data_IF_622645728436
#
_entry.id   IF_622645728436
#
_cell.length_a   1.000
_cell.length_b   1.000
_cell.length_c   1.000
_cell.angle_alpha   90.00
_cell.angle_beta   90.00
_cell.angle_gamma   90.00
#
_symmetry.space_group_name_H-M   'P 1'
#
loop_
_entity.id
_entity.type
_entity.pdbx_description
1 polymer ?
#
# COMPACT_ATOMS: atom_id res chain seq x y z
N UNK A 1 -19.53 -27.68 21.34
CA UNK A 1 -17.92 -27.20 21.25
C UNK A 1 -17.98 -25.88 20.72
N UNK A 2 -17.76 -24.02 21.75
CA UNK A 2 -18.04 -23.12 21.17
C UNK A 2 -16.57 -22.40 20.59
N UNK A 3 -16.43 -22.04 19.70
CA UNK A 3 -15.13 -21.90 19.12
C UNK A 3 -15.02 -20.17 19.38
N UNK A 4 -14.21 -19.91 20.28
CA UNK A 4 -14.30 -18.68 20.93
C UNK A 4 -13.27 -18.07 19.52
N UNK A 5 -13.85 -16.97 19.16
CA UNK A 5 -13.24 -16.39 17.94
C UNK A 5 -12.02 -15.03 18.31
N UNK A 6 -11.21 -15.03 18.55
CA UNK A 6 -10.35 -14.04 19.26
C UNK A 6 -10.30 -12.55 18.44
N UNK A 7 -11.27 -11.84 19.06
CA UNK A 7 -11.59 -10.57 18.61
C UNK A 7 -10.42 -9.58 18.32
N UNK A 8 -9.03 -10.31 19.38
CA UNK A 8 -8.16 -8.91 19.47
C UNK A 8 -7.46 -9.32 18.47
N UNK A 9 -7.40 -10.12 17.94
CA UNK A 9 -5.80 -10.29 16.49
C UNK A 9 -6.32 -9.03 15.50
N UNK A 10 -7.65 -8.86 15.44
CA UNK A 10 -8.36 -8.22 14.02
C UNK A 10 -7.99 -6.71 14.78
N UNK A 11 -7.80 -6.53 15.95
CA UNK A 11 -7.61 -5.10 16.23
C UNK A 11 -6.43 -4.63 16.12
N UNK A 12 -5.21 -5.69 16.36
CA UNK A 12 -3.97 -4.88 16.79
C UNK A 12 -3.59 -5.18 14.68
N UNK A 13 -4.20 -5.87 14.00
CA UNK A 13 -3.75 -5.75 12.30
C UNK A 13 -4.45 -4.64 11.89
N UNK A 14 -5.53 -4.41 12.57
CA UNK A 14 -5.78 -2.47 12.10
C UNK A 14 -5.27 -1.26 12.31
N UNK A 15 -4.81 -1.69 13.72
CA UNK A 15 -3.99 -0.42 14.59
C UNK A 15 -2.51 -0.60 13.31
N UNK A 16 -1.82 -1.63 13.07
CA UNK A 16 -0.81 -1.18 12.03
C UNK A 16 -0.94 -0.50 11.17
N UNK A 17 -2.25 -1.20 10.64
CA UNK A 17 -2.47 -0.71 8.85
C UNK A 17 -3.26 0.70 9.26
N UNK A 18 -3.05 1.62 10.47
CA UNK A 18 -3.87 2.70 10.43
C UNK A 18 -2.43 3.63 10.82
N UNK A 19 -1.54 3.05 11.26
CA UNK A 19 -0.26 4.35 11.64
C UNK A 19 0.46 4.14 10.70
N UNK A 20 0.54 3.42 9.47
CA UNK A 20 0.65 3.76 8.22
C UNK A 20 0.00 4.30 7.43
N UNK A 21 -0.91 4.70 7.86
CA UNK A 21 -2.03 5.73 7.07
C UNK A 21 -1.67 7.02 7.32
N UNK A 22 -1.60 7.68 8.59
CA UNK A 22 -0.74 8.46 9.35
C UNK A 22 0.11 9.39 9.06
N UNK A 23 0.94 8.57 8.59
CA UNK A 23 2.30 9.25 8.01
C UNK A 23 2.61 9.97 6.64
N UNK A 24 1.55 10.30 6.03
CA UNK A 24 1.49 11.05 4.91
C UNK A 24 0.83 12.99 5.43
N UNK A 25 1.05 13.38 6.37
CA UNK A 25 0.44 14.04 6.66
C UNK A 25 0.95 15.73 7.05
N UNK A 26 2.39 15.37 7.04
CA UNK A 26 3.13 16.16 7.17
C UNK A 26 4.91 15.81 6.90
N UNK A 27 5.50 16.53 6.10
CA UNK A 27 6.64 16.14 6.09
C UNK A 27 7.55 15.25 7.32
N UNK A 28 6.94 14.17 8.35
CA UNK A 28 6.76 13.38 9.35
C UNK A 28 7.83 12.86 9.02
N UNK A 29 8.88 12.49 10.21
CA UNK A 29 9.65 11.18 10.17
C UNK A 29 9.13 9.96 9.52
N UNK A 30 9.88 9.57 8.25
CA UNK A 30 9.78 8.61 7.06
C UNK A 30 9.19 9.17 6.00
N UNK A 31 8.95 10.04 5.90
CA UNK A 31 8.69 10.81 4.24
C UNK A 31 10.05 10.43 3.52
N UNK A 32 9.96 9.95 2.16
CA UNK A 32 11.12 9.68 1.55
C UNK A 32 10.19 10.24 0.09
N UNK A 33 11.29 11.43 -0.72
CA UNK A 33 10.68 11.59 -2.07
C UNK A 33 11.05 10.49 -3.09
N UNK A 34 9.80 10.10 -4.18
CA UNK A 34 9.90 9.50 -5.19
C UNK A 34 11.28 9.55 -5.73
N UNK A 35 11.75 10.83 -5.52
CA UNK A 35 13.05 11.04 -6.19
C UNK A 35 14.47 10.71 -5.72
N UNK A 36 14.15 10.31 -4.44
CA UNK A 36 15.24 9.50 -3.79
C UNK A 36 16.24 8.14 -4.35
N UNK A 37 16.91 7.81 -4.43
CA UNK A 37 17.54 6.71 -5.30
C UNK A 37 16.71 5.22 -4.79
N UNK A 38 16.72 5.31 -3.75
CA UNK A 38 16.43 3.75 -2.93
C UNK A 38 15.23 3.39 -3.23
N UNK A 39 13.97 5.09 -2.88
CA UNK A 39 12.31 4.79 -3.26
C UNK A 39 12.33 4.84 -4.62
N UNK A 40 12.70 4.87 -5.89
CA UNK A 40 12.72 5.34 -7.02
C UNK A 40 13.27 3.39 -7.24
N UNK A 41 14.30 3.51 -7.10
CA UNK A 41 14.68 1.74 -6.91
C UNK A 41 13.57 0.67 -6.43
N UNK A 42 12.69 1.05 -5.36
CA UNK A 42 11.58 -0.08 -4.84
C UNK A 42 10.46 0.39 -5.90
N UNK A 43 9.89 1.36 -6.07
CA UNK A 43 8.90 2.03 -7.42
C UNK A 43 9.39 0.84 -8.18
N UNK A 44 10.10 1.22 -9.20
CA UNK A 44 10.59 0.15 -9.98
C UNK A 44 10.30 -1.64 -10.08
N UNK A 45 10.66 -1.53 -8.86
CA UNK A 45 10.66 -3.03 -8.26
C UNK A 45 9.15 -3.04 -7.87
N UNK A 46 8.75 -2.41 -7.40
CA UNK A 46 7.21 -2.77 -7.59
C UNK A 46 6.19 -3.05 -8.54
N UNK A 47 6.99 -2.10 -9.95
CA UNK A 47 6.62 -2.51 -10.84
C UNK A 47 6.46 -3.46 -11.71
N UNK A 48 7.68 -3.67 -11.13
CA UNK A 48 8.64 -5.47 -12.35
C UNK A 48 7.90 -6.29 -11.81
N UNK A 49 7.45 -6.11 -10.26
CA UNK A 49 6.58 -7.48 -9.80
C UNK A 49 5.35 -7.21 -9.84
N UNK A 50 4.35 -6.14 -9.85
CA UNK A 50 2.73 -5.84 -10.74
C UNK A 50 2.29 -6.82 -11.21
N UNK A 51 2.82 -7.40 -12.20
CA UNK A 51 2.12 -8.92 -12.82
C UNK A 51 2.00 -9.90 -11.37
N UNK A 52 2.95 -9.97 -10.89
CA UNK A 52 2.96 -10.96 -10.13
C UNK A 52 1.61 -10.91 -9.28
N UNK A 53 1.47 -10.02 -8.54
CA UNK A 53 0.52 -9.44 -7.66
C UNK A 53 -1.18 -9.62 -8.27
N UNK A 54 -1.00 -9.48 -9.74
CA UNK A 54 -2.29 -9.70 -10.75
C UNK A 54 -2.48 -10.72 -10.81
N UNK A 55 -1.42 -11.32 -10.98
CA UNK A 55 -2.15 -13.23 -11.13
C UNK A 55 -2.41 -13.71 -9.72
N UNK A 56 -1.70 -13.43 -8.40
CA UNK A 56 -2.33 -13.84 -6.90
C UNK A 56 -3.52 -13.38 -7.12
N UNK A 57 -3.88 -11.90 -7.56
CA UNK A 57 -5.09 -11.03 -6.98
C UNK A 57 -6.44 -11.79 -8.47
N UNK A 58 -6.38 -12.67 -9.30
CA UNK A 58 -7.32 -12.87 -9.95
C UNK A 58 -7.48 -14.38 -9.68
N UNK A 59 -6.12 -15.00 -8.96
CA UNK A 59 -6.39 -16.41 -8.62
C UNK A 59 -6.92 -16.87 -7.32
N UNK A 60 -6.51 -16.18 -5.89
CA UNK A 60 -6.84 -16.47 -5.13
C UNK A 60 -7.18 -17.71 -4.27
N UNK A 61 -5.60 -18.52 -4.39
CA UNK A 61 -5.68 -19.53 -4.15
C UNK A 61 -5.10 -20.37 -2.61
N UNK A 62 -5.02 -19.74 -1.82
CA UNK A 62 -4.59 -19.49 -0.79
C UNK A 62 -4.63 -18.82 0.30
N UNK A 63 -5.92 -18.55 -0.05
CA UNK A 63 -6.50 -17.36 1.08
C UNK A 63 -5.67 -15.80 1.19
N UNK A 64 -5.53 -15.46 -0.19
CA UNK A 64 -5.20 -14.35 0.21
C UNK A 64 -6.14 -13.04 0.05
N UNK A 65 -5.94 -11.84 1.00
CA UNK A 65 -6.44 -10.98 1.33
C UNK A 65 -5.89 -9.46 1.36
N UNK A 66 -7.21 -8.43 1.65
CA UNK A 66 -6.40 -7.25 1.77
C UNK A 66 -5.44 -6.81 0.82
N UNK A 67 -5.97 -6.76 -0.45
CA UNK A 67 -5.11 -6.44 -1.43
C UNK A 67 -5.38 -4.88 -1.64
N UNK A 68 -4.42 -4.22 -2.16
CA UNK A 68 -4.13 -2.40 -2.09
C UNK A 68 -2.86 -2.91 -2.99
N UNK A 69 -3.36 -1.35 -3.67
CA UNK A 69 -2.50 -0.72 -4.73
C UNK A 69 -2.47 0.81 -3.80
N UNK A 70 -1.02 1.01 -4.12
CA UNK A 70 -0.62 2.52 -3.57
C UNK A 70 -0.28 3.71 -5.26
N UNK A 71 -0.84 4.49 -5.11
CA UNK A 71 -1.10 4.97 -6.83
C UNK A 71 -0.63 6.28 -6.18
N UNK A 72 -0.12 6.74 -7.61
CA UNK A 72 0.96 8.29 -7.58
C UNK A 72 -0.50 9.08 -8.58
N UNK A 73 -0.76 10.45 -7.47
CA UNK A 73 -1.80 11.12 -8.40
C UNK A 73 -0.87 12.45 -8.29
N UNK A 74 -0.70 13.01 -9.17
CA UNK A 74 -0.22 14.54 -9.37
C UNK A 74 -0.94 15.82 -9.87
N UNK A 75 -1.12 17.04 -9.43
CA UNK A 75 -2.08 17.75 -9.65
C UNK A 75 -1.29 18.42 -9.38
N UNK A 76 -1.07 19.68 -10.12
CA UNK A 76 -0.41 21.48 -10.17
C UNK A 76 1.03 21.35 -10.01
N UNK A 77 1.74 19.71 -10.17
CA UNK A 77 2.91 19.64 -9.87
C UNK A 77 3.30 18.93 -8.59
N UNK A 78 2.11 19.11 -7.87
CA UNK A 78 2.19 18.30 -6.21
C UNK A 78 1.67 16.76 -6.54
N UNK A 79 3.04 15.62 -5.92
CA UNK A 79 2.35 14.99 -5.79
C UNK A 79 1.87 13.98 -4.28
N UNK A 80 0.56 13.13 -4.58
CA UNK A 80 0.42 12.55 -3.04
C UNK A 80 0.00 11.30 -3.88
N UNK A 81 0.47 10.55 -2.80
CA UNK A 81 0.26 8.65 -2.80
C UNK A 81 -1.22 8.29 -2.19
N UNK A 82 -1.84 7.68 -3.02
CA UNK A 82 -3.14 7.43 -2.44
C UNK A 82 -3.45 5.52 -2.30
N UNK A 83 -3.66 5.20 -1.30
CA UNK A 83 -3.91 3.54 -0.85
C UNK A 83 -5.52 3.51 -1.69
N UNK A 84 -5.69 1.95 -2.03
CA UNK A 84 -7.14 1.95 -2.57
C UNK A 84 -7.37 0.87 -2.23
N UNK A 85 -8.66 0.76 -2.89
CA UNK A 85 -9.62 -0.69 -2.83
C UNK A 85 -10.60 -0.87 -4.05
N UNK A 86 -11.18 -1.87 -4.28
CA UNK A 86 -12.07 -1.91 -4.70
C UNK A 86 -11.84 -2.03 -6.67
N UNK A 87 -10.38 -2.06 -6.86
CA UNK A 87 -9.82 -2.51 -8.15
C UNK A 87 -10.30 -3.54 -9.00
N UNK A 88 -10.33 -3.47 -10.30
CA UNK A 88 -10.87 -3.50 -11.65
C UNK A 88 -9.87 -3.49 -12.62
N UNK A 89 -9.14 -4.75 -13.31
CA UNK A 89 -8.67 -4.78 -14.51
C UNK A 89 -9.16 -4.93 -15.80
N UNK A 90 -9.60 -4.07 -16.72
CA UNK A 90 -10.30 -4.72 -17.85
C UNK A 90 -10.00 -3.92 -19.17
N UNK A 91 -9.41 -4.20 -20.11
CA UNK A 91 -9.26 -3.57 -21.12
C UNK A 91 -8.17 -3.08 -21.47
N UNK A 92 -6.69 -3.48 -20.52
CA UNK A 92 -5.50 -2.90 -20.46
C UNK A 92 -5.61 -1.37 -19.36
N UNK A 93 -6.76 -1.43 -18.80
CA UNK A 93 -7.18 -0.12 -17.68
C UNK A 93 -7.09 -0.66 -16.36
N UNK A 94 -7.08 0.08 -15.16
CA UNK A 94 -7.08 -0.36 -13.86
C UNK A 94 -7.80 0.53 -13.03
N UNK A 95 -8.84 0.12 -12.75
CA UNK A 95 -9.80 1.36 -12.40
C UNK A 95 -9.34 1.03 -10.48
N UNK A 96 -9.76 2.19 -9.80
CA UNK A 96 -9.43 1.67 -8.08
C UNK A 96 -10.24 3.19 -7.87
N UNK A 97 -10.80 2.92 -6.11
CA UNK A 97 -11.33 3.28 -5.49
C UNK A 97 -10.15 4.14 -4.38
N UNK A 98 -10.07 5.02 -4.51
CA UNK A 98 -8.92 6.13 -3.57
C UNK A 98 -9.75 6.14 -1.98
N UNK A 99 -9.44 5.29 -1.05
CA UNK A 99 -9.35 4.74 0.37
C UNK A 99 -8.82 5.92 1.13
N UNK A 100 -8.48 7.00 1.20
CA UNK A 100 -7.71 8.00 2.08
C UNK A 100 -7.95 9.10 1.05
N UNK A 101 -8.80 10.26 2.31
CA UNK A 101 -9.07 11.38 1.99
C UNK A 101 -7.33 11.93 1.98
N UNK A 102 -7.60 13.15 0.71
CA UNK A 102 -6.32 13.92 -0.23
C UNK A 102 -6.23 14.74 1.01
N UNK A 103 -4.64 14.99 0.79
CA UNK A 103 -3.90 16.06 2.19
C UNK A 103 -3.33 17.34 1.07
N UNK A 104 -2.80 17.17 -0.04
CA UNK A 104 -2.11 17.36 -0.69
C UNK A 104 -2.52 18.13 -2.19
N UNK A 105 -3.07 16.99 -2.94
CA UNK A 105 -4.04 17.31 -4.48
C UNK A 105 -5.77 18.19 -3.76
N UNK A 106 -5.71 18.12 -5.53
CA UNK A 106 -7.42 18.42 -5.13
C UNK A 106 -8.28 17.81 -6.17
N UNK A 107 -7.76 17.28 -7.10
CA UNK A 107 -7.94 16.63 -8.21
C UNK A 107 -8.80 15.62 -7.97
N UNK A 108 -9.12 14.95 -6.49
CA UNK A 108 -9.31 13.86 -6.46
C UNK A 108 -9.96 13.80 -5.17
N UNK A 109 -10.81 12.63 -4.58
CA UNK A 109 -11.87 12.88 -3.04
C UNK A 109 -11.63 11.40 -2.52
N UNK A 110 -11.44 11.07 -1.43
CA UNK A 110 -12.03 9.65 -0.84
C UNK A 110 -13.21 9.28 -1.49
N UNK A 111 -13.58 7.72 -1.86
CA UNK A 111 -14.49 7.46 -2.63
C UNK A 111 -14.10 7.27 -4.03
N UNK A 112 -13.42 8.45 -4.22
CA UNK A 112 -13.49 8.61 -5.87
C UNK A 112 -13.64 7.59 -6.77
N UNK A 113 -13.86 6.88 -7.91
CA UNK A 113 -13.39 5.72 -8.82
C UNK A 113 -12.84 6.76 -9.98
N UNK A 114 -11.85 5.80 -10.23
CA UNK A 114 -10.31 6.94 -11.41
C UNK A 114 -9.93 5.24 -11.59
N UNK A 115 -9.74 6.07 -13.02
CA UNK A 115 -9.02 5.06 -14.06
C UNK A 115 -7.26 5.53 -13.46
N UNK A 116 -6.18 4.33 -13.73
CA UNK A 116 -5.28 5.12 -13.43
C UNK A 116 -4.05 4.27 -14.38
N UNK A 117 -2.79 4.49 -15.18
CA UNK A 117 -1.79 3.84 -15.78
C UNK A 117 -0.92 3.32 -14.71
N UNK A 118 -0.58 2.40 -14.98
CA UNK A 118 0.36 1.02 -14.80
C UNK A 118 1.53 1.93 -14.19
N UNK A 119 2.00 3.19 -15.04
CA UNK A 119 3.14 3.79 -14.49
C UNK A 119 2.93 4.58 -12.80
N UNK A 120 1.55 4.55 -13.22
CA UNK A 120 1.45 5.23 -11.17
C UNK A 120 1.02 4.86 -10.80
N UNK A 121 1.02 3.15 -10.22
CA UNK A 121 1.08 2.18 -9.40
C UNK A 121 2.73 2.19 -8.65
N UNK A 122 2.84 2.79 -7.45
CA UNK A 122 3.84 2.79 -6.96
C UNK A 122 4.32 1.59 -5.84
N UNK A 123 2.99 1.07 -5.57
CA UNK A 123 3.37 -0.20 -4.78
C UNK A 123 2.28 -0.83 -4.75
N UNK A 124 2.26 -2.23 -3.96
CA UNK A 124 1.01 -2.75 -3.93
C UNK A 124 1.36 -4.31 -3.37
N UNK A 125 0.01 -4.45 -2.32
CA UNK A 125 0.39 -5.10 -0.73
C UNK A 125 -1.08 -6.59 -1.05
N UNK A 126 -0.71 -7.86 -0.58
CA UNK A 126 -1.87 -8.53 0.01
C UNK A 126 -1.75 -9.49 1.29
N UNK A 127 -2.52 -9.67 1.95
CA UNK A 127 -2.26 -10.75 3.20
C UNK A 127 -1.94 -11.78 2.40
N UNK A 128 -1.57 -12.57 2.94
CA UNK A 128 -1.18 -14.02 3.25
C UNK A 128 -0.36 -15.22 4.12
N UNK A 129 -1.39 -15.82 5.03
CA UNK A 129 -0.83 -16.34 5.84
C UNK A 129 -0.52 -15.45 7.61
N UNK A 130 -1.25 -14.35 7.11
CA UNK A 130 -1.36 -13.32 8.44
C UNK A 130 -0.15 -12.29 8.09
N UNK A 131 0.63 -12.33 7.07
CA UNK A 131 1.85 -11.35 6.80
C UNK A 131 1.21 -10.72 5.51
N UNK A 132 1.82 -9.17 5.73
CA UNK A 132 1.91 -8.43 4.53
C UNK A 132 2.83 -9.48 3.36
N UNK A 133 2.95 -8.94 1.82
CA UNK A 133 3.46 -9.22 0.68
C UNK A 133 3.44 -8.42 0.18
N UNK A 134 5.01 -7.96 -0.71
CA UNK A 134 4.98 -6.85 -1.20
C UNK A 134 5.42 -5.39 -0.31
N UNK A 135 4.67 -4.60 -0.44
CA UNK A 135 5.20 -3.12 0.42
C UNK A 135 6.52 -2.60 0.30
N UNK A 136 6.89 -3.18 -0.56
CA UNK A 136 8.49 -2.58 -1.27
C UNK A 136 8.99 -1.30 -0.82
N UNK A 137 8.30 -0.27 -0.95
CA UNK A 137 8.39 1.00 -0.87
C UNK A 137 8.50 1.51 0.44
N UNK A 138 8.23 0.43 1.80
CA UNK A 138 8.62 0.67 3.06
C UNK A 138 9.99 0.35 3.57
N UNK A 139 10.50 -0.16 2.64
CA UNK A 139 12.54 -0.29 3.26
C UNK A 139 13.09 1.01 3.04
N UNK A 140 12.90 1.91 1.77
CA UNK A 140 13.48 2.99 1.96
C UNK A 140 13.16 4.52 2.91
N UNK A 141 11.87 3.93 4.09
CA UNK A 141 11.75 4.52 5.09
C UNK A 141 12.09 3.83 6.12
N UNK A 142 12.63 2.98 6.88
CA UNK A 142 12.87 2.51 7.59
C UNK A 142 14.19 3.28 8.16
N UNK A 143 15.22 3.78 7.72
CA UNK A 143 16.16 4.46 8.45
C UNK A 143 15.37 5.96 8.65
N UNK A 144 14.49 6.39 8.40
CA UNK A 144 13.27 7.56 8.95
C UNK A 144 13.04 6.80 10.06
N UNK A 145 11.93 5.94 10.46
CA UNK A 145 11.74 5.79 11.05
C UNK A 145 12.05 5.56 12.60
N UNK A 146 11.20 5.32 14.02
CA UNK A 146 11.60 4.78 15.32
C UNK A 146 11.98 3.30 14.75
N UNK A 147 13.01 2.94 15.62
CA UNK A 147 13.46 1.32 15.78
C UNK A 147 12.33 0.60 16.43
N UNK A 148 11.30 0.80 17.13
CA UNK A 148 10.34 -0.15 17.39
C UNK A 148 9.15 -0.06 16.96
N UNK A 149 9.13 0.60 15.80
CA UNK A 149 7.96 0.36 14.69
C UNK A 149 8.49 -0.02 13.62
N UNK A 150 10.07 0.17 13.53
CA UNK A 150 10.89 -0.74 12.05
C UNK A 150 10.52 -2.29 12.61
N UNK A 151 10.66 -2.79 13.47
CA UNK A 151 10.39 -3.91 14.12
C UNK A 151 8.71 -4.23 14.20
N UNK A 152 8.17 -3.68 14.66
CA UNK A 152 6.98 -3.97 14.38
C UNK A 152 6.28 -4.68 12.77
N UNK A 153 6.94 -3.21 12.00
CA UNK A 153 6.93 -3.82 10.33
C UNK A 153 7.14 -4.85 10.11
N UNK A 154 8.29 -5.29 10.53
CA UNK A 154 9.15 -6.58 10.05
C UNK A 154 8.48 -8.04 10.49
N UNK A 155 7.69 -7.95 12.02
CA UNK A 155 7.04 -8.99 11.72
C UNK A 155 5.62 -9.22 11.22
N UNK A 156 5.12 -8.14 10.78
CA UNK A 156 3.75 -8.83 10.17
C UNK A 156 4.23 -8.59 8.35
N UNK A 157 5.43 -8.56 8.24
CA UNK A 157 5.50 -8.24 6.53
C UNK A 157 6.33 -9.97 6.21
N UNK A 158 5.90 -10.31 4.97
CA UNK A 158 6.47 -11.48 4.80
C UNK A 158 8.11 -11.97 4.58
N UNK A 159 9.03 -12.45 4.95
CA UNK A 159 10.30 -12.35 3.92
C UNK A 159 10.08 -12.22 2.75
N UNK A 160 10.90 -11.46 2.20
CA UNK A 160 11.37 -11.92 0.59
C UNK A 160 11.90 -13.07 0.06
#
# INVERSE_FOLDING_TARGET
MRQTHNKNSRLVLIGVLLILLTACAKRGKGYVEDSDTEMATAISKAQETLPQFWQVFDQRQHGESNFVLVVRITDKGRIEHFHTTDFERRDGKTMVTISNAPKIVASVKLGDRIEIPAADITDWSYMRDGKYVGMVTMKPRYKHMPADQVEALKKVMAEP
#
